data_IF_225651170819
#
_entry.id   IF_225651170819
#
_cell.length_a   1.000
_cell.length_b   1.000
_cell.length_c   1.000
_cell.angle_alpha   90.00
_cell.angle_beta   90.00
_cell.angle_gamma   90.00
#
_symmetry.space_group_name_H-M   'P 1'
#
loop_
_entity.id
_entity.type
_entity.pdbx_description
1 polymer ?
#
# COMPACT_ATOMS: atom_id res chain seq x y z
N UNK A 1 -14.21 27.03 3.51
CA UNK A 1 -12.41 26.41 2.09
C UNK A 1 -12.21 25.34 3.33
N UNK A 2 -11.25 26.01 3.98
CA UNK A 2 -10.11 24.63 5.10
C UNK A 2 -11.05 23.66 5.11
N UNK A 3 -12.22 23.24 5.18
CA UNK A 3 -13.23 22.05 5.53
C UNK A 3 -12.75 21.10 4.29
N UNK A 4 -12.94 21.65 3.09
CA UNK A 4 -12.95 20.89 2.23
C UNK A 4 -11.91 20.59 1.45
N UNK A 5 -10.66 21.46 1.81
CA UNK A 5 -9.60 21.23 1.57
C UNK A 5 -8.65 19.73 2.69
N UNK A 6 -9.23 19.44 3.65
CA UNK A 6 -8.64 18.94 4.84
C UNK A 6 -9.70 17.72 4.61
N UNK A 7 -10.81 17.69 4.37
CA UNK A 7 -11.47 16.37 4.33
C UNK A 7 -11.56 15.39 3.23
N UNK A 8 -12.07 16.06 1.56
CA UNK A 8 -11.53 15.75 0.50
C UNK A 8 -9.99 15.44 -0.09
N UNK A 9 -8.89 16.29 0.16
CA UNK A 9 -7.84 16.48 -0.07
C UNK A 9 -6.64 15.73 0.57
N UNK A 10 -7.11 15.75 2.04
CA UNK A 10 -5.93 14.42 3.19
C UNK A 10 -6.05 13.36 2.57
N UNK A 11 -7.52 12.40 2.71
CA UNK A 11 -7.40 10.86 1.81
C UNK A 11 -7.07 11.01 0.57
N UNK A 12 -7.35 11.84 -0.23
CA UNK A 12 -6.76 11.67 -1.90
C UNK A 12 -5.26 11.67 -1.59
N UNK A 13 -4.80 12.57 -0.68
CA UNK A 13 -3.17 13.29 -0.82
C UNK A 13 -2.73 11.81 -0.24
N UNK A 14 -3.61 10.91 0.90
CA UNK A 14 -2.71 9.89 1.52
C UNK A 14 -3.09 8.70 0.05
N UNK A 15 -4.39 8.58 -0.41
CA UNK A 15 -4.15 7.41 -1.15
C UNK A 15 -2.96 7.79 -2.35
N UNK A 16 -3.04 8.98 -3.15
CA UNK A 16 -1.50 9.06 -3.97
C UNK A 16 -0.47 8.91 -3.12
N UNK A 17 0.08 8.70 -1.81
CA UNK A 17 0.83 8.96 -1.47
C UNK A 17 1.39 7.62 -1.14
N UNK A 18 0.42 6.15 -0.49
CA UNK A 18 0.38 4.85 -0.54
C UNK A 18 0.69 4.49 -1.73
N UNK A 19 0.40 5.15 -3.10
CA UNK A 19 0.85 4.31 -4.17
C UNK A 19 2.57 4.36 -5.13
N UNK A 20 3.10 5.04 -4.14
CA UNK A 20 4.20 5.52 -4.67
C UNK A 20 5.56 4.10 -4.16
N UNK A 21 4.66 3.19 -3.75
CA UNK A 21 5.71 1.34 -3.46
C UNK A 21 7.00 1.25 -4.18
N UNK A 22 6.85 1.79 -6.12
CA UNK A 22 7.76 1.46 -7.05
C UNK A 22 7.66 1.88 -7.86
N UNK A 23 8.60 3.65 -7.71
CA UNK A 23 8.70 4.46 -8.78
C UNK A 23 9.93 4.45 -9.48
N UNK A 24 10.79 3.50 -9.12
CA UNK A 24 12.22 3.38 -9.56
C UNK A 24 11.88 1.90 -10.83
N UNK A 25 12.20 2.37 -11.57
CA UNK A 25 12.31 1.36 -12.70
C UNK A 25 13.91 0.88 -12.76
N UNK A 26 13.98 -0.32 -12.07
CA UNK A 26 15.20 -1.07 -11.74
C UNK A 26 16.38 -0.79 -12.82
N UNK A 27 17.17 -0.14 -12.76
CA UNK A 27 18.53 0.00 -13.58
C UNK A 27 18.93 -1.77 -13.96
N UNK A 28 18.31 -1.83 -15.40
CA UNK A 28 18.02 -3.24 -15.80
C UNK A 28 17.64 -3.69 -15.00
N UNK A 29 16.68 -5.07 -15.75
CA UNK A 29 16.37 -5.74 -15.08
C UNK A 29 18.29 -6.78 -14.28
N UNK A 30 18.06 -6.82 -13.16
CA UNK A 30 19.17 -7.47 -12.43
C UNK A 30 19.14 -9.07 -12.81
N UNK A 31 18.37 -9.48 -13.77
CA UNK A 31 18.33 -10.94 -14.26
C UNK A 31 19.07 -10.96 -15.61
N UNK A 32 19.13 -12.29 -16.14
CA UNK A 32 20.17 -12.58 -16.77
C UNK A 32 19.71 -12.22 -18.44
N UNK A 33 20.23 -11.55 -19.05
CA UNK A 33 19.59 -11.43 -20.25
C UNK A 33 19.53 -12.55 -21.15
N UNK A 34 19.04 -12.69 -22.17
CA UNK A 34 18.85 -14.19 -23.32
C UNK A 34 20.00 -14.83 -23.62
N UNK A 35 19.68 -15.66 -22.98
CA UNK A 35 21.41 -16.74 -23.04
C UNK A 35 21.90 -16.83 -22.33
N UNK A 36 21.95 -16.31 -21.07
CA UNK A 36 22.86 -16.32 -19.57
C UNK A 36 22.42 -17.20 -18.97
N UNK A 37 23.01 -18.20 -17.94
CA UNK A 37 22.59 -19.40 -17.04
C UNK A 37 22.32 -18.56 -16.03
N UNK A 38 20.76 -19.17 -15.48
CA UNK A 38 20.32 -18.39 -14.89
C UNK A 38 20.75 -19.02 -13.08
N UNK A 39 21.68 -18.28 -12.39
CA UNK A 39 21.78 -18.98 -11.53
C UNK A 39 20.47 -18.54 -9.96
N UNK A 40 20.02 -19.20 -9.72
CA UNK A 40 18.77 -19.03 -8.89
C UNK A 40 18.98 -17.92 -8.15
N UNK A 41 18.52 -16.74 -8.30
CA UNK A 41 18.78 -15.72 -7.34
C UNK A 41 18.20 -15.69 -6.08
N UNK A 42 18.81 -15.90 -4.92
CA UNK A 42 18.21 -15.45 -3.40
C UNK A 42 16.76 -14.99 -3.80
N UNK A 43 15.74 -15.58 -3.30
CA UNK A 43 14.70 -14.48 -3.05
C UNK A 43 14.93 -12.85 -2.45
N UNK A 44 14.52 -12.05 -3.53
CA UNK A 44 14.59 -10.96 -2.69
C UNK A 44 13.16 -10.59 -1.00
N UNK A 45 13.99 -10.94 -0.38
CA UNK A 45 13.18 -10.06 0.89
C UNK A 45 12.16 -9.05 1.29
N UNK A 46 11.39 -9.33 0.36
CA UNK A 46 10.24 -7.98 0.33
C UNK A 46 9.70 -8.03 1.45
N UNK A 47 9.26 -6.95 2.25
CA UNK A 47 8.25 -7.40 3.33
C UNK A 47 6.47 -7.40 3.15
N UNK A 48 6.24 -8.75 2.50
CA UNK A 48 5.08 -8.57 2.01
C UNK A 48 4.01 -8.90 3.26
N UNK A 49 4.77 -9.65 4.46
CA UNK A 49 3.75 -9.27 5.28
C UNK A 49 3.65 -8.12 6.67
N UNK A 50 4.52 -7.22 6.17
CA UNK A 50 4.67 -5.70 6.54
C UNK A 50 3.21 -5.31 6.56
N UNK A 51 2.88 -5.29 5.01
CA UNK A 51 2.30 -4.49 4.42
C UNK A 51 1.06 -5.56 4.41
N UNK A 52 0.56 -6.66 4.74
CA UNK A 52 -0.32 -7.62 4.40
C UNK A 52 -1.26 -7.51 6.29
N UNK A 53 -0.22 -7.03 7.18
CA UNK A 53 -0.66 -6.62 8.48
C UNK A 53 -1.14 -5.55 9.02
N UNK A 54 -0.55 -4.45 7.93
CA UNK A 54 -1.54 -2.95 7.71
C UNK A 54 -2.24 -2.94 7.44
N UNK A 55 -2.52 -3.62 6.15
CA UNK A 55 -4.10 -3.42 5.71
C UNK A 55 -4.90 -4.18 6.02
N UNK A 56 -4.88 -5.47 7.25
CA UNK A 56 -5.40 -6.22 7.81
C UNK A 56 -6.07 -5.14 8.98
N UNK A 57 -5.04 -4.61 9.99
CA UNK A 57 -4.96 -3.92 10.91
C UNK A 57 -6.14 -2.72 10.49
N UNK A 58 -5.95 -2.09 9.35
CA UNK A 58 -6.66 -0.90 8.80
C UNK A 58 -8.01 -0.90 8.71
N UNK A 59 -8.46 -2.21 7.65
CA UNK A 59 -9.50 -2.92 7.61
C UNK A 59 -10.58 -3.07 8.81
N UNK A 60 -9.90 -3.78 9.77
CA UNK A 60 -10.60 -4.10 11.12
C UNK A 60 -10.84 -2.45 12.13
N UNK A 61 -10.15 -1.45 12.19
CA UNK A 61 -9.87 -0.36 12.55
C UNK A 61 -11.37 0.37 12.04
N UNK A 62 -11.37 0.60 10.54
CA UNK A 62 -12.54 1.01 9.68
C UNK A 62 -13.86 0.73 9.91
N UNK A 63 -13.88 -0.98 9.32
CA UNK A 63 -15.03 -1.92 10.15
C UNK A 63 -15.72 -1.62 11.04
N UNK A 64 -15.18 -1.90 12.16
CA UNK A 64 -15.74 -1.37 13.82
C UNK A 64 -16.10 0.09 13.82
N UNK A 65 -15.17 0.84 13.37
CA UNK A 65 -16.03 2.35 13.26
C UNK A 65 -17.48 2.41 12.30
N UNK A 66 -16.87 1.81 11.19
CA UNK A 66 -18.26 2.26 10.23
C UNK A 66 -19.59 1.46 10.85
N UNK A 67 -19.48 0.50 11.92
CA UNK A 67 -20.09 -0.52 12.66
C UNK A 67 -21.09 0.18 13.98
N UNK A 68 -19.95 1.39 14.46
CA UNK A 68 -20.21 1.92 15.41
C UNK A 68 -21.19 3.26 15.35
N UNK A 69 -21.03 3.79 13.94
CA UNK A 69 -21.67 5.01 13.97
C UNK A 69 -23.13 4.27 13.00
N UNK A 70 -23.39 3.18 12.59
CA UNK A 70 -24.72 2.92 12.32
C UNK A 70 -25.61 2.75 13.71
N UNK A 71 -24.89 1.80 14.76
CA UNK A 71 -25.97 1.96 15.63
C UNK A 71 -26.03 3.31 16.87
N UNK A 72 -25.30 4.39 16.29
CA UNK A 72 -25.74 5.66 16.79
C UNK A 72 -26.80 6.50 16.39
N UNK A 73 -27.28 5.80 14.74
CA UNK A 73 -28.05 6.41 13.98
C UNK A 73 -29.34 5.76 13.70
N UNK A 74 -29.42 4.34 14.69
CA UNK A 74 -30.44 3.54 15.29
C UNK A 74 -31.38 4.20 16.39
#
# INVERSE_FOLDING_TARGET
MKSILLTRLLPALILTVAVEGTLLAQPGSGGPGPGTPVTPTTPTDVPLDGGASLLLAGGVAYGLKRLRDRRKKA
#
